data_IF_873818880050
#
_entry.id   IF_873818880050
#
_cell.length_a   1.000
_cell.length_b   1.000
_cell.length_c   1.000
_cell.angle_alpha   90.00
_cell.angle_beta   90.00
_cell.angle_gamma   90.00
#
_symmetry.space_group_name_H-M   'P 1'
#
loop_
_entity.id
_entity.type
_entity.pdbx_description
1 polymer ?
#
# COMPACT_ATOMS: atom_id res chain seq x y z
N UNK A 1 36.08 30.21 5.50
CA UNK A 1 34.59 30.06 5.67
C UNK A 1 34.36 28.61 6.19
N UNK A 2 34.64 27.75 5.57
CA UNK A 2 34.42 26.16 5.57
C UNK A 2 34.90 26.01 7.27
N UNK A 3 36.08 26.46 7.26
CA UNK A 3 37.07 26.01 8.91
C UNK A 3 36.31 26.91 9.92
N UNK A 4 35.61 28.29 9.98
CA UNK A 4 35.20 28.77 10.86
C UNK A 4 33.89 28.42 10.89
N UNK A 5 33.41 27.85 10.45
CA UNK A 5 31.75 26.65 10.80
C UNK A 5 32.35 25.44 11.04
N UNK A 6 33.36 24.71 11.03
CA UNK A 6 33.68 23.61 11.50
C UNK A 6 34.02 24.19 13.18
N UNK A 7 35.12 24.81 13.59
CA UNK A 7 35.08 25.38 14.91
C UNK A 7 33.71 25.66 15.75
N UNK A 8 32.86 26.58 15.10
CA UNK A 8 31.95 26.83 16.01
C UNK A 8 31.05 25.37 16.15
N UNK A 9 30.86 24.86 15.46
CA UNK A 9 30.01 23.71 15.07
C UNK A 9 30.58 22.76 16.18
N UNK A 10 31.83 21.97 16.19
CA UNK A 10 32.61 21.49 17.15
C UNK A 10 32.77 22.27 18.55
N UNK A 11 32.72 23.45 18.50
CA UNK A 11 32.84 23.71 19.89
C UNK A 11 31.46 23.94 21.00
N UNK A 12 30.61 23.66 19.95
CA UNK A 12 28.80 24.00 20.50
C UNK A 12 28.69 22.38 20.88
N UNK A 13 28.99 21.54 19.93
CA UNK A 13 28.40 19.78 20.35
C UNK A 13 29.25 19.21 21.44
N UNK A 14 30.79 19.97 21.72
CA UNK A 14 31.27 19.61 23.11
C UNK A 14 31.57 19.96 24.34
N UNK A 15 30.26 21.39 24.30
CA UNK A 15 30.66 21.60 25.61
C UNK A 15 28.53 20.81 26.20
N UNK A 16 28.06 19.99 25.01
CA UNK A 16 26.94 19.33 25.44
C UNK A 16 27.18 17.43 25.44
N UNK A 17 28.46 17.72 25.78
CA UNK A 17 28.98 16.03 26.09
C UNK A 17 28.56 15.00 25.27
N UNK A 18 28.01 15.28 23.95
CA UNK A 18 27.65 14.28 23.13
C UNK A 18 28.34 13.09 22.84
N UNK A 19 29.89 13.56 22.43
CA UNK A 19 30.98 13.09 21.42
C UNK A 19 32.25 13.10 21.74
N UNK A 20 33.11 11.83 22.04
CA UNK A 20 34.04 11.75 22.80
C UNK A 20 35.32 11.89 21.23
N UNK A 21 34.42 11.90 20.09
CA UNK A 21 35.19 11.62 19.26
C UNK A 21 35.13 12.73 17.94
N UNK A 22 36.11 13.60 18.02
CA UNK A 22 36.14 14.61 16.93
C UNK A 22 35.48 14.43 15.32
N UNK A 23 35.90 13.18 14.70
CA UNK A 23 35.50 12.49 13.52
C UNK A 23 34.65 12.02 13.68
N UNK A 24 33.78 12.47 14.88
CA UNK A 24 32.53 11.26 14.48
C UNK A 24 31.39 12.41 14.07
N UNK A 25 31.31 13.64 14.73
CA UNK A 25 30.27 15.07 14.48
C UNK A 25 30.10 15.36 12.87
N UNK A 26 30.82 15.23 12.40
CA UNK A 26 31.34 15.93 11.12
C UNK A 26 30.05 15.21 9.86
N UNK A 27 29.61 13.94 9.74
CA UNK A 27 28.41 13.21 9.16
C UNK A 27 27.36 13.58 10.31
N UNK A 28 27.17 13.68 11.09
CA UNK A 28 25.88 14.59 11.59
C UNK A 28 25.33 15.79 11.51
N UNK A 29 26.47 16.43 11.70
CA UNK A 29 26.10 17.85 11.15
C UNK A 29 25.85 18.33 9.28
N UNK A 30 26.55 16.88 8.69
CA UNK A 30 26.02 17.30 7.07
C UNK A 30 24.52 16.97 7.18
N UNK A 31 24.17 15.99 7.77
CA UNK A 31 22.34 15.02 7.70
C UNK A 31 21.41 16.15 8.73
N UNK A 32 22.05 17.02 9.72
CA UNK A 32 21.07 17.51 10.89
C UNK A 32 20.11 18.76 9.65
N UNK A 33 20.49 19.24 8.84
CA UNK A 33 19.56 19.65 8.07
C UNK A 33 18.15 19.04 7.45
N UNK A 34 19.09 17.65 6.80
CA UNK A 34 17.64 17.12 6.50
C UNK A 34 17.07 16.38 7.48
N UNK A 35 17.20 16.10 8.53
CA UNK A 35 16.69 15.29 9.51
C UNK A 35 15.76 16.33 10.35
N UNK A 36 16.15 17.93 10.25
CA UNK A 36 15.67 18.27 10.74
C UNK A 36 14.05 18.81 9.84
N UNK A 37 14.38 19.09 8.63
CA UNK A 37 13.36 19.36 7.69
C UNK A 37 12.43 17.83 7.52
N UNK A 38 13.08 16.78 7.69
CA UNK A 38 12.28 15.22 7.73
C UNK A 38 11.51 15.16 9.14
N UNK A 39 12.35 15.76 10.56
CA UNK A 39 11.78 15.76 11.10
C UNK A 39 10.14 16.85 11.74
N UNK A 40 10.61 17.57 10.99
CA UNK A 40 9.28 18.99 11.26
C UNK A 40 8.15 18.48 10.01
N UNK A 41 8.24 17.48 8.81
CA UNK A 41 7.35 17.53 7.93
C UNK A 41 6.87 16.32 8.26
N UNK A 42 7.64 15.37 8.61
CA UNK A 42 7.01 14.07 9.35
C UNK A 42 6.52 13.71 10.64
N UNK A 43 7.28 13.99 11.85
CA UNK A 43 7.20 13.54 12.84
C UNK A 43 5.89 14.36 13.49
N UNK A 44 6.21 15.71 13.29
CA UNK A 44 5.33 16.82 13.81
C UNK A 44 3.93 16.48 14.01
N UNK A 45 3.26 16.31 12.40
CA UNK A 45 2.10 16.01 12.34
C UNK A 45 2.11 14.19 12.70
N UNK A 46 2.59 13.80 12.79
CA UNK A 46 2.12 12.26 13.25
C UNK A 46 2.01 12.37 14.96
N UNK A 47 3.02 13.05 15.36
CA UNK A 47 2.68 13.35 17.14
C UNK A 47 1.78 14.17 17.40
N UNK A 48 1.80 15.22 16.83
CA UNK A 48 0.46 16.22 16.72
C UNK A 48 -1.06 15.37 16.68
N UNK A 49 -0.95 14.63 15.74
CA UNK A 49 -2.52 13.54 15.45
C UNK A 49 -2.25 12.16 16.52
N UNK A 50 -1.23 11.92 17.05
CA UNK A 50 -1.34 10.56 17.95
C UNK A 50 -1.94 11.70 18.96
N UNK A 51 -1.28 12.96 19.46
CA UNK A 51 -1.99 13.73 21.10
C UNK A 51 -3.56 14.00 20.74
N UNK A 52 -3.68 14.56 19.28
CA UNK A 52 -4.86 14.69 18.68
C UNK A 52 -6.23 13.28 19.40
N UNK A 53 -6.01 12.28 19.18
CA UNK A 53 -6.39 11.24 19.56
C UNK A 53 -7.02 10.77 20.49
N UNK A 54 -6.94 11.53 21.32
CA UNK A 54 -6.94 11.88 23.48
C UNK A 54 -7.91 12.47 23.17
N UNK A 55 -8.07 13.21 22.15
CA UNK A 55 -9.14 14.98 22.43
C UNK A 55 -10.47 14.47 21.39
N UNK A 56 -11.38 14.97 22.32
CA UNK A 56 -12.72 15.14 21.26
C UNK A 56 -12.59 16.59 21.47
N UNK A 57 -12.17 16.41 19.31
CA UNK A 57 -12.35 18.27 19.11
C UNK A 57 -12.97 17.64 17.68
N UNK A 58 -14.25 18.61 17.69
CA UNK A 58 -15.15 18.54 16.52
C UNK A 58 -15.00 20.11 16.27
N UNK A 59 -14.10 20.32 14.64
CA UNK A 59 -13.90 21.33 14.21
C UNK A 59 -15.46 22.64 14.20
N UNK A 60 -16.76 22.22 14.00
CA UNK A 60 -17.74 22.51 13.70
C UNK A 60 -18.32 23.22 15.30
N UNK A 61 -17.78 22.55 16.60
CA UNK A 61 -18.17 22.95 17.86
C UNK A 61 -17.14 23.90 18.40
N UNK A 62 -18.14 24.98 19.19
CA UNK A 62 -17.32 26.50 19.62
C UNK A 62 -16.55 26.16 21.16
N UNK A 63 -16.50 24.35 21.64
CA UNK A 63 -15.77 24.02 22.70
C UNK A 63 -14.66 24.09 23.03
N UNK A 64 -13.86 23.79 21.70
CA UNK A 64 -12.37 23.38 21.30
C UNK A 64 -12.19 22.04 21.31
N UNK A 65 -11.00 21.78 21.89
CA UNK A 65 -10.70 20.67 22.32
C UNK A 65 -10.49 20.11 23.72
N UNK A 66 -11.46 18.82 23.93
CA UNK A 66 -11.53 18.87 25.06
C UNK A 66 -10.71 17.49 25.30
N UNK A 67 -10.12 17.14 26.02
CA UNK A 67 -9.40 16.12 26.76
C UNK A 67 -10.41 14.98 27.40
N UNK A 68 -10.41 13.70 26.55
CA UNK A 68 -11.42 12.27 26.91
C UNK A 68 -10.04 11.34 26.92
N UNK A 69 -9.22 11.12 26.89
CA UNK A 69 -8.40 9.96 26.88
C UNK A 69 -8.98 9.04 26.63
N UNK A 70 -8.75 7.99 26.66
CA UNK A 70 -9.41 6.81 25.39
C UNK A 70 -11.23 6.68 25.11
N UNK A 71 -11.66 7.34 25.15
CA UNK A 71 -13.38 7.58 24.66
C UNK A 71 -13.48 7.28 23.61
N UNK A 72 -12.50 8.14 22.32
CA UNK A 72 -12.62 7.98 21.32
C UNK A 72 -12.09 6.53 20.59
N UNK A 73 -11.42 6.00 21.08
CA UNK A 73 -11.36 4.54 21.45
C UNK A 73 -11.84 3.45 21.50
N UNK A 74 -12.69 4.18 22.44
CA UNK A 74 -14.06 2.76 23.18
C UNK A 74 -15.06 2.80 22.30
N UNK A 75 -15.41 4.36 21.63
CA UNK A 75 -16.59 4.42 20.98
C UNK A 75 -16.38 3.80 19.14
N UNK A 76 -15.05 4.12 18.80
CA UNK A 76 -14.63 3.84 17.80
C UNK A 76 -14.34 2.18 18.11
N UNK A 77 -14.43 1.23 18.94
CA UNK A 77 -14.72 0.04 18.56
C UNK A 77 -15.95 -0.80 18.73
N UNK A 78 -16.84 0.27 19.59
CA UNK A 78 -17.94 0.09 19.76
C UNK A 78 -18.74 0.54 18.25
N UNK A 79 -18.34 0.72 17.33
CA UNK A 79 -18.93 1.19 16.45
C UNK A 79 -18.86 0.38 15.21
N UNK A 80 -20.24 0.02 14.67
CA UNK A 80 -20.45 -1.03 13.77
C UNK A 80 -19.92 -0.73 12.41
N UNK A 81 -20.20 0.44 12.00
CA UNK A 81 -19.59 0.99 10.98
C UNK A 81 -17.82 1.00 10.45
N UNK A 82 -17.06 1.57 11.88
CA UNK A 82 -15.59 1.01 11.78
C UNK A 82 -15.30 -0.86 11.83
N UNK A 83 -15.65 -1.53 12.11
CA UNK A 83 -15.69 -3.25 11.87
C UNK A 83 -15.93 -3.36 10.29
N UNK A 84 -17.38 -2.85 9.83
CA UNK A 84 -17.09 -2.42 8.29
C UNK A 84 -16.34 -2.26 7.69
N UNK A 85 -16.07 -1.01 7.65
CA UNK A 85 -14.42 -0.65 6.92
C UNK A 85 -13.54 -1.41 7.43
N UNK A 86 -12.95 -1.88 8.41
CA UNK A 86 -12.26 -3.01 8.73
C UNK A 86 -12.38 -4.36 7.86
N UNK A 87 -13.39 -4.60 7.90
CA UNK A 87 -13.25 -5.96 7.03
C UNK A 87 -13.53 -5.91 5.48
N UNK A 88 -13.91 -4.99 4.86
CA UNK A 88 -13.74 -3.86 3.74
C UNK A 88 -12.06 -3.87 3.28
N UNK A 89 -11.55 -3.24 4.29
CA UNK A 89 -10.24 -3.21 4.05
C UNK A 89 -9.19 -4.34 4.32
N UNK A 90 -9.79 -4.96 4.86
CA UNK A 90 -8.99 -6.94 5.01
C UNK A 90 -9.81 -7.75 3.93
N UNK A 91 -10.28 -7.53 3.20
CA UNK A 91 -11.29 -8.01 2.05
C UNK A 91 -10.27 -7.95 0.94
N UNK A 92 -10.47 -6.46 0.55
CA UNK A 92 -9.88 -5.44 0.02
C UNK A 92 -7.92 -6.06 -0.60
N UNK A 93 -7.70 -6.00 0.62
CA UNK A 93 -6.02 -6.08 0.58
C UNK A 93 -6.23 -7.61 0.29
N UNK A 94 -6.60 -8.24 1.07
CA UNK A 94 -6.73 -10.13 0.57
C UNK A 94 -6.96 -10.57 -0.82
N UNK A 95 -7.86 -10.10 -1.21
CA UNK A 95 -8.45 -10.33 -2.63
C UNK A 95 -7.41 -9.85 -3.79
N UNK A 96 -7.45 -8.21 -3.59
CA UNK A 96 -6.30 -7.78 -4.69
C UNK A 96 -5.03 -7.92 -4.77
N UNK A 97 -4.29 -8.13 -3.30
CA UNK A 97 -2.39 -8.76 -3.37
C UNK A 97 -2.87 -10.20 -3.65
N UNK A 98 -3.91 -11.24 -3.53
CA UNK A 98 -3.84 -12.40 -3.86
C UNK A 98 -3.58 -12.60 -5.96
N UNK A 99 -4.77 -11.89 -6.35
CA UNK A 99 -5.06 -11.81 -7.44
C UNK A 99 -3.51 -11.13 -8.09
N UNK A 100 -3.02 -10.23 -7.66
CA UNK A 100 -1.76 -9.76 -8.26
C UNK A 100 -0.05 -10.31 -7.83
N UNK A 101 -0.52 -11.37 -7.01
CA UNK A 101 0.62 -12.02 -6.54
C UNK A 101 0.41 -13.21 -7.99
N UNK A 102 -0.65 -13.87 -8.47
CA UNK A 102 -1.12 -14.74 -8.82
C UNK A 102 -0.55 -14.77 -10.54
N UNK A 103 -0.82 -13.19 -10.90
CA UNK A 103 -1.31 -13.17 -12.38
C UNK A 103 0.45 -12.06 -12.49
N UNK A 104 1.37 -11.72 -11.10
CA UNK A 104 2.23 -11.19 -11.69
C UNK A 104 3.32 -12.37 -11.26
N UNK A 105 3.46 -13.34 -10.75
CA UNK A 105 3.84 -14.80 -11.06
C UNK A 105 3.85 -15.35 -12.27
N UNK A 106 2.32 -15.77 -12.63
CA UNK A 106 1.79 -16.28 -14.05
C UNK A 106 2.27 -15.40 -15.08
N UNK A 107 2.69 -14.31 -15.43
CA UNK A 107 3.47 -13.74 -16.45
C UNK A 107 4.83 -13.63 -16.31
N UNK A 108 5.22 -13.28 -14.80
CA UNK A 108 6.97 -13.68 -14.72
C UNK A 108 7.42 -15.14 -15.10
N UNK A 109 6.20 -15.90 -15.08
CA UNK A 109 6.91 -17.20 -15.84
C UNK A 109 6.91 -17.32 -16.97
N UNK A 110 5.94 -16.73 -17.51
CA UNK A 110 5.91 -16.66 -19.25
C UNK A 110 6.78 -15.89 -19.92
N UNK A 111 7.15 -14.95 -19.04
CA UNK A 111 8.67 -13.57 -19.66
C UNK A 111 9.63 -14.55 -19.85
N UNK A 112 9.84 -15.52 -18.76
CA UNK A 112 10.66 -15.94 -18.33
C UNK A 112 11.95 -16.69 -19.28
N UNK A 113 12.04 -16.38 -20.09
CA UNK A 113 12.89 -16.81 -21.58
C UNK A 113 13.29 -15.88 -22.57
N UNK A 114 13.79 -16.05 -23.34
CA UNK A 114 14.23 -14.57 -24.40
C UNK A 114 13.13 -14.74 -25.86
N UNK A 115 13.14 -13.97 -26.03
CA UNK A 115 12.02 -13.75 -27.36
C UNK A 115 12.16 -12.58 -28.00
N UNK A 116 12.10 -11.97 -29.07
CA UNK A 116 12.76 -10.76 -29.98
C UNK A 116 11.44 -10.00 -29.17
N UNK A 117 12.22 -8.95 -28.89
CA UNK A 117 11.25 -7.49 -28.27
C UNK A 117 11.06 -8.00 -27.00
N UNK A 118 11.71 -9.10 -26.12
CA UNK A 118 10.93 -9.39 -24.51
C UNK A 118 11.57 -7.91 -23.98
N UNK A 119 11.98 -6.66 -24.25
CA UNK A 119 12.25 -5.62 -23.48
C UNK A 119 10.87 -4.22 -23.55
N UNK A 120 10.96 -4.18 -25.12
CA UNK A 120 9.65 -3.71 -25.54
C UNK A 120 7.99 -4.00 -24.62
N UNK A 121 8.00 -5.30 -24.67
CA UNK A 121 6.84 -6.04 -23.78
C UNK A 121 7.10 -5.85 -22.87
N UNK A 122 8.02 -6.12 -21.66
CA UNK A 122 8.24 -5.96 -20.20
C UNK A 122 7.78 -4.56 -20.29
N UNK A 123 8.64 -3.66 -21.16
CA UNK A 123 8.24 -2.32 -20.84
C UNK A 123 6.81 -1.41 -20.47
N UNK A 124 5.99 -2.50 -21.50
CA UNK A 124 4.62 -2.19 -21.73
C UNK A 124 3.57 -2.82 -20.50
N UNK A 125 4.40 -3.51 -20.05
CA UNK A 125 3.39 -4.48 -18.85
C UNK A 125 3.53 -3.51 -17.62
N UNK A 126 4.53 -3.05 -17.69
CA UNK A 126 5.18 -1.96 -16.00
C UNK A 126 4.26 -0.89 -16.54
N UNK A 127 3.54 -0.25 -17.59
CA UNK A 127 2.95 0.81 -17.74
C UNK A 127 2.16 1.28 -16.84
N UNK A 128 1.21 -0.09 -16.24
CA UNK A 128 -0.08 0.84 -15.35
C UNK A 128 0.60 1.43 -13.75
N UNK A 129 1.37 0.27 -13.53
CA UNK A 129 2.19 0.87 -12.29
C UNK A 129 2.93 2.57 -12.10
N UNK A 130 2.57 2.79 -13.53
CA UNK A 130 3.22 4.42 -13.13
C UNK A 130 1.62 5.77 -13.31
N UNK A 131 1.04 4.84 -13.27
CA UNK A 131 0.11 5.80 -13.46
C UNK A 131 -0.62 6.12 -12.37
N UNK A 132 -0.75 7.79 -12.04
CA UNK A 132 -1.59 8.11 -10.67
C UNK A 132 -2.28 7.49 -10.27
N UNK A 133 -2.87 7.01 -8.91
CA UNK A 133 -3.99 6.53 -8.50
C UNK A 133 -5.19 7.41 -8.92
N UNK A 134 -5.22 8.83 -8.55
CA UNK A 134 -6.40 9.29 -9.05
C UNK A 134 -6.45 9.07 -10.71
N UNK A 135 -6.17 9.41 -11.29
CA UNK A 135 -5.83 8.85 -12.68
C UNK A 135 -6.81 7.90 -13.06
N UNK A 136 -5.97 6.96 -12.52
CA UNK A 136 -6.12 5.31 -12.70
C UNK A 136 -7.82 4.99 -12.53
N UNK A 137 -8.19 5.79 -10.74
CA UNK A 137 -9.47 5.60 -10.76
C UNK A 137 -10.82 6.47 -11.89
N UNK A 138 -10.39 7.51 -11.94
CA UNK A 138 -11.08 8.64 -13.22
C UNK A 138 -11.58 7.88 -14.39
N UNK A 139 -10.50 6.94 -15.12
CA UNK A 139 -10.66 6.49 -15.93
C UNK A 139 -11.18 5.17 -15.59
N UNK A 140 -10.79 4.35 -14.98
CA UNK A 140 -12.33 3.09 -14.37
C UNK A 140 -13.78 3.35 -13.85
N UNK A 141 -13.83 4.67 -13.32
CA UNK A 141 -14.98 5.23 -13.29
C UNK A 141 -15.73 5.70 -14.63
N UNK A 142 -15.19 6.08 -15.58
CA UNK A 142 -15.26 6.03 -16.75
C UNK A 142 -15.67 5.02 -17.47
N UNK A 143 -15.21 4.16 -17.24
CA UNK A 143 -15.07 2.72 -18.38
C UNK A 143 -16.27 2.10 -17.41
N UNK A 144 -16.68 2.01 -16.56
CA UNK A 144 -17.88 1.38 -15.93
C UNK A 144 -19.21 2.16 -16.08
N UNK A 145 -19.17 3.56 -16.76
CA UNK A 145 -20.19 3.92 -16.61
C UNK A 145 -21.12 3.15 -17.73
N UNK A 146 -22.31 2.75 -17.42
CA UNK A 146 -23.50 1.93 -18.35
C UNK A 146 -24.19 2.60 -19.51
N UNK A 147 -23.67 3.83 -19.87
CA UNK A 147 -23.93 4.33 -20.94
C UNK A 147 -23.07 4.11 -22.16
N UNK A 148 -21.82 5.17 -21.60
CA UNK A 148 -20.76 5.61 -22.13
C UNK A 148 -19.59 4.76 -22.23
N UNK A 149 -19.39 3.89 -21.53
CA UNK A 149 -18.48 3.00 -20.82
C UNK A 149 -17.67 1.83 -21.56
N UNK A 150 -16.52 1.78 -21.81
CA UNK A 150 -16.30 0.74 -22.93
C UNK A 150 -16.23 -0.47 -22.60
N UNK A 151 -16.09 -0.76 -20.68
CA UNK A 151 -16.62 -1.78 -20.02
C UNK A 151 -17.63 -2.64 -20.74
N UNK A 152 -18.74 -1.73 -20.77
CA UNK A 152 -20.47 -1.64 -20.54
C UNK A 152 -20.57 -1.76 -22.49
N UNK A 153 -19.57 -1.29 -22.97
CA UNK A 153 -19.61 -1.28 -24.79
C UNK A 153 -19.35 -2.90 -24.93
N UNK A 154 -18.43 -3.42 -24.27
CA UNK A 154 -17.83 -4.76 -24.80
C UNK A 154 -18.87 -6.08 -24.36
N UNK A 155 -19.32 -5.80 -22.75
CA UNK A 155 -20.82 -6.45 -22.35
C UNK A 155 -21.52 -6.58 -23.44
N UNK A 156 -21.67 -5.66 -24.01
CA UNK A 156 -23.34 -5.03 -24.99
C UNK A 156 -22.95 -6.05 -26.02
N UNK A 157 -21.11 -6.30 -26.75
CA UNK A 157 -21.52 -7.09 -28.08
C UNK A 157 -21.34 -8.60 -27.86
N UNK A 158 -21.64 -8.72 -26.31
CA UNK A 158 -21.99 -10.17 -25.73
C UNK A 158 -23.23 -10.54 -25.93
N UNK A 159 -24.29 -9.40 -26.42
CA UNK A 159 -25.85 -9.32 -26.13
C UNK A 159 -26.64 -9.34 -24.45
N UNK A 160 -25.28 -9.00 -23.91
CA UNK A 160 -25.78 -8.73 -22.07
C UNK A 160 -26.08 -7.35 -22.00
N UNK A 161 -27.37 -7.14 -21.24
CA UNK A 161 -27.23 -5.67 -20.95
C UNK A 161 -26.33 -4.53 -20.05
N UNK A 162 -26.42 -3.89 -20.23
CA UNK A 162 -25.14 -2.71 -19.54
C UNK A 162 -25.45 -3.16 -17.99
N UNK A 163 -24.51 -3.22 -17.01
CA UNK A 163 -24.28 -3.49 -15.64
C UNK A 163 -24.09 -1.82 -14.82
N UNK A 164 -24.63 -1.23 -14.20
CA UNK A 164 -24.39 0.05 -13.41
C UNK A 164 -23.07 -0.59 -12.22
N UNK A 165 -22.12 -0.73 -12.34
CA UNK A 165 -21.12 -1.76 -11.44
C UNK A 165 -20.82 -0.58 -10.31
N UNK A 166 -20.76 0.78 -10.78
CA UNK A 166 -20.55 1.58 -9.23
C UNK A 166 -21.54 1.89 -8.58
N UNK A 167 -23.03 1.24 -9.06
CA UNK A 167 -24.53 1.70 -8.43
C UNK A 167 -24.66 0.46 -7.60
N UNK A 168 -24.18 -0.86 -7.93
CA UNK A 168 -24.83 -1.81 -6.94
C UNK A 168 -23.23 -2.14 -6.02
N UNK A 169 -23.80 -2.49 -4.63
CA UNK A 169 -23.05 -2.21 -3.81
C UNK A 169 -21.61 -4.03 -4.05
N UNK A 170 -22.31 -5.06 -4.50
CA UNK A 170 -21.47 -5.59 -4.85
C UNK A 170 -20.71 -5.38 -6.07
N UNK A 171 -21.14 -5.13 -7.09
CA UNK A 171 -20.26 -4.61 -8.41
C UNK A 171 -19.59 -3.92 -8.13
N UNK A 172 -19.67 -2.47 -7.27
CA UNK A 172 -18.77 -1.54 -7.09
C UNK A 172 -17.45 -2.10 -6.04
N UNK A 173 -17.57 -2.70 -5.19
CA UNK A 173 -16.45 -3.38 -4.42
C UNK A 173 -15.70 -4.34 -5.38
N UNK A 174 -16.07 -4.86 -6.57
CA UNK A 174 -15.34 -6.05 -7.13
C UNK A 174 -15.02 -5.10 -8.12
N UNK A 175 -15.51 -3.92 -8.67
CA UNK A 175 -15.17 -2.71 -9.29
C UNK A 175 -13.22 -2.01 -8.83
N UNK A 176 -13.48 -1.91 -7.61
CA UNK A 176 -12.25 -1.44 -7.29
C UNK A 176 -11.11 -2.27 -6.82
N UNK A 177 -11.86 -3.64 -6.84
CA UNK A 177 -10.53 -4.67 -6.90
C UNK A 177 -9.85 -4.85 -8.37
N UNK A 178 -10.64 -4.43 -9.03
CA UNK A 178 -10.23 -5.30 -10.35
C UNK A 178 -9.30 -3.67 -11.24
N UNK A 179 -9.79 -2.45 -10.64
CA UNK A 179 -9.21 -1.03 -11.28
C UNK A 179 -7.39 -1.16 -10.11
N UNK A 180 -7.36 -1.93 -8.77
CA UNK A 180 -6.22 -2.16 -8.34
C UNK A 180 -5.28 -2.92 -8.57
N UNK A 181 -6.05 -4.57 -8.83
CA UNK A 181 -5.32 -5.55 -9.07
C UNK A 181 -4.76 -5.30 -11.23
N UNK A 182 -5.56 -4.43 -12.02
CA UNK A 182 -5.13 -3.93 -13.22
C UNK A 182 -3.71 -2.33 -13.08
N UNK A 183 -3.67 -2.12 -12.31
CA UNK A 183 -2.76 -1.46 -12.05
C UNK A 183 -1.96 -1.84 -10.95
N UNK A 184 -1.51 -2.51 -10.59
CA UNK A 184 -1.10 -3.20 -9.72
C UNK A 184 -0.31 -4.50 -9.64
N UNK A 185 -0.68 -5.38 -10.34
CA UNK A 185 -0.02 -6.47 -10.91
C UNK A 185 0.98 -6.59 -11.09
N UNK A 186 1.71 -5.31 -12.48
CA UNK A 186 2.45 -5.18 -12.64
C UNK A 186 4.04 -4.92 -11.65
N UNK A 187 3.80 -4.53 -10.37
CA UNK A 187 4.43 -4.33 -9.27
C UNK A 187 5.01 -5.89 -8.84
N UNK A 188 4.20 -6.60 -9.00
CA UNK A 188 4.25 -8.54 -8.57
C UNK A 188 5.50 -8.67 -9.59
N UNK A 189 4.90 -8.23 -10.25
CA UNK A 189 5.35 -8.79 -11.87
C UNK A 189 6.42 -8.55 -12.02
N UNK A 190 7.11 -7.24 -11.33
CA UNK A 190 8.74 -6.84 -11.65
C UNK A 190 9.37 -7.54 -10.55
N UNK A 191 9.46 -7.54 -9.64
CA UNK A 191 9.77 -7.88 -8.18
C UNK A 191 10.45 -10.02 -8.49
N UNK A 192 9.06 -10.39 -9.05
CA UNK A 192 9.19 -11.94 -8.80
C UNK A 192 9.96 -12.12 -10.25
N UNK A 193 9.68 -11.28 -11.56
CA UNK A 193 10.59 -11.19 -12.89
C UNK A 193 11.91 -11.25 -11.89
N UNK A 194 12.76 -10.23 -12.01
CA UNK A 194 13.33 -10.21 -11.49
C UNK A 194 14.67 -11.44 -10.64
N UNK A 195 13.84 -11.35 -9.57
CA UNK A 195 14.02 -12.67 -8.73
C UNK A 195 14.21 -14.44 -9.89
N UNK A 196 12.98 -14.13 -10.07
CA UNK A 196 13.59 -15.45 -11.79
C UNK A 196 14.80 -15.58 -12.14
N UNK A 197 14.40 -14.62 -12.81
CA UNK A 197 15.78 -14.42 -13.54
C UNK A 197 17.31 -14.28 -12.55
N UNK A 198 17.64 -14.33 -11.69
CA UNK A 198 18.54 -14.68 -11.04
C UNK A 198 18.56 -15.89 -10.29
N UNK A 199 17.88 -16.77 -10.60
CA UNK A 199 18.14 -17.93 -9.65
C UNK A 199 19.34 -18.99 -10.95
N UNK A 200 20.16 -19.38 -9.54
CA UNK A 200 21.08 -20.09 -10.37
C UNK A 200 20.18 -21.73 -11.37
N UNK A 201 20.70 -22.07 -12.16
CA UNK A 201 20.40 -22.86 -13.43
C UNK A 201 20.56 -24.26 -12.88
N UNK A 202 22.01 -24.23 -12.13
CA UNK A 202 22.29 -25.75 -11.55
C UNK A 202 20.87 -26.51 -11.15
N UNK A 203 19.97 -26.24 -10.21
CA UNK A 203 18.91 -27.22 -9.33
C UNK A 203 17.79 -27.53 -10.37
N UNK A 204 17.85 -27.03 -11.62
CA UNK A 204 17.08 -26.91 -13.14
C UNK A 204 17.48 -28.04 -14.06
N UNK A 205 18.99 -27.64 -13.94
CA UNK A 205 19.80 -28.92 -14.76
C UNK A 205 19.30 -30.39 -14.00
N UNK A 206 19.79 -30.14 -12.71
CA UNK A 206 19.22 -31.38 -11.82
C UNK A 206 18.30 -32.09 -11.61
N UNK A 207 17.01 -30.95 -11.83
CA UNK A 207 15.65 -31.92 -12.23
C UNK A 207 15.89 -32.43 -13.48
N UNK A 208 16.28 -31.83 -14.50
CA UNK A 208 15.91 -32.24 -16.20
C UNK A 208 16.52 -33.91 -16.06
N UNK A 209 17.79 -33.71 -15.71
CA UNK A 209 18.58 -35.25 -15.64
C UNK A 209 17.55 -36.13 -14.99
N UNK A 210 16.81 -35.93 -13.75
CA UNK A 210 16.01 -36.61 -13.10
C UNK A 210 14.21 -37.07 -14.01
N UNK A 211 14.49 -36.75 -15.19
CA UNK A 211 13.22 -36.25 -15.38
C UNK A 211 12.16 -35.77 -14.78
N UNK A 212 12.48 -34.68 -14.50
CA UNK A 212 10.93 -33.87 -13.69
C UNK A 212 10.24 -33.19 -14.37
N UNK A 213 9.01 -33.07 -14.67
CA UNK A 213 7.95 -32.82 -15.13
C UNK A 213 8.09 -30.80 -14.78
N UNK A 214 7.26 -30.19 -15.65
CA UNK A 214 7.72 -28.48 -15.48
C UNK A 214 6.72 -28.42 -14.35
N UNK A 215 5.75 -29.18 -13.94
CA UNK A 215 5.03 -28.80 -12.65
C UNK A 215 5.46 -29.40 -11.77
N UNK A 216 6.59 -30.25 -11.61
CA UNK A 216 7.39 -30.61 -10.54
C UNK A 216 8.91 -29.74 -10.23
N UNK A 217 9.07 -29.50 -11.10
CA UNK A 217 10.22 -28.08 -11.23
C UNK A 217 9.52 -27.02 -10.79
N UNK A 218 8.31 -26.41 -11.15
CA UNK A 218 7.52 -25.17 -10.49
C UNK A 218 7.63 -25.26 -9.24
N UNK A 219 6.18 -26.84 -8.76
CA UNK A 219 6.59 -26.72 -7.24
C UNK A 219 7.54 -26.82 -5.99
N UNK A 220 8.80 -27.95 -7.14
CA UNK A 220 9.96 -28.29 -5.51
C UNK A 220 11.36 -27.51 -5.76
N UNK A 221 11.12 -26.60 -7.32
CA UNK A 221 12.78 -25.78 -7.23
C UNK A 221 11.93 -24.47 -7.90
N UNK A 222 11.07 -23.81 -8.66
CA UNK A 222 11.00 -22.59 -8.99
C UNK A 222 10.22 -22.01 -7.64
N UNK A 223 9.63 -22.62 -6.91
CA UNK A 223 8.50 -21.81 -6.17
C UNK A 223 8.99 -21.60 -4.29
N UNK A 224 9.83 -22.69 -4.25
CA UNK A 224 10.84 -23.14 -2.78
C UNK A 224 12.20 -21.58 -3.00
N UNK A 225 12.07 -21.57 -4.67
CA UNK A 225 13.50 -20.44 -4.50
C UNK A 225 13.17 -19.08 -4.50
N UNK A 226 11.49 -18.97 -4.84
CA UNK A 226 10.95 -17.85 -4.76
C UNK A 226 10.42 -17.58 -4.15
N UNK A 227 10.45 -18.07 -2.86
CA UNK A 227 9.54 -17.89 -1.19
C UNK A 227 10.23 -16.83 -0.79
N UNK A 228 11.68 -16.25 -0.73
CA UNK A 228 11.96 -15.25 -0.27
C UNK A 228 11.43 -13.75 -0.70
N UNK A 229 11.62 -13.80 -2.18
CA UNK A 229 11.45 -12.77 -2.62
C UNK A 229 9.43 -12.53 -2.80
N UNK A 230 8.76 -13.66 -2.73
CA UNK A 230 7.61 -13.29 -3.26
C UNK A 230 6.77 -12.94 -1.85
N UNK A 231 7.75 -12.93 -0.56
CA UNK A 231 7.09 -12.54 0.65
C UNK A 231 7.45 -11.17 0.63
N UNK A 232 8.54 -10.85 0.34
CA UNK A 232 8.96 -9.26 0.72
C UNK A 232 8.15 -8.40 -0.56
N UNK A 233 7.78 -9.32 -1.74
CA UNK A 233 6.81 -8.54 -2.96
C UNK A 233 5.03 -8.45 -1.80
N UNK A 234 4.98 -9.49 -1.34
CA UNK A 234 3.56 -9.16 -0.86
C UNK A 234 3.32 -8.39 0.45
N UNK A 235 4.54 -8.20 1.54
CA UNK A 235 4.67 -7.06 2.28
C UNK A 235 4.80 -6.15 1.81
N UNK A 236 5.42 -5.62 0.90
CA UNK A 236 5.75 -4.23 0.51
C UNK A 236 4.17 -3.66 -0.04
N UNK A 237 3.26 -5.21 -1.02
CA UNK A 237 2.09 -4.63 -1.60
C UNK A 237 1.09 -4.10 -0.43
N UNK A 238 1.03 -5.46 0.29
CA UNK A 238 0.28 -5.18 2.07
C UNK A 238 0.10 -3.81 1.79
N UNK A 239 1.64 -3.42 2.68
CA UNK A 239 1.67 -1.94 3.02
C UNK A 239 1.32 -0.88 2.36
N UNK A 240 1.25 -0.94 0.68
CA UNK A 240 0.78 -0.45 -0.31
C UNK A 240 -0.85 -0.37 -0.71
N UNK A 241 -1.70 -1.25 -0.64
CA UNK A 241 -2.60 -1.49 0.01
C UNK A 241 -3.56 -1.03 0.79
N UNK A 242 -2.85 -1.10 2.26
CA UNK A 242 -3.69 -0.52 3.40
C UNK A 242 -3.64 1.02 3.32
N UNK A 243 -2.57 1.88 1.89
CA UNK A 243 -2.88 3.24 2.04
C UNK A 243 -3.85 3.62 1.04
N UNK A 244 -4.42 2.51 0.47
CA UNK A 244 -5.14 2.86 -0.92
C UNK A 244 -6.30 4.04 -0.67
N UNK A 245 -6.50 4.87 -1.19
CA UNK A 245 -7.69 6.01 -1.03
C UNK A 245 -8.18 6.81 -2.00
N UNK A 246 -7.22 7.47 -2.85
CA UNK A 246 -7.81 8.13 -4.01
C UNK A 246 -8.33 7.56 -5.17
N UNK A 247 -8.04 6.51 -5.64
CA UNK A 247 -8.50 5.93 -7.06
C UNK A 247 -10.40 5.18 -6.13
N UNK A 248 -10.11 5.12 -4.86
CA UNK A 248 -11.85 4.44 -4.69
C UNK A 248 -12.59 5.65 -4.20
N UNK A 249 -11.61 6.99 -4.06
CA UNK A 249 -12.80 8.30 -3.43
C UNK A 249 -13.00 8.15 -4.74
N UNK A 250 -12.73 8.60 -6.02
CA UNK A 250 -12.99 9.55 -7.18
C UNK A 250 -13.92 8.41 -7.92
N UNK A 251 -13.57 6.68 -7.75
CA UNK A 251 -14.47 6.04 -8.16
C UNK A 251 -15.67 5.73 -7.47
N UNK A 252 -15.93 6.17 -6.34
CA UNK A 252 -17.15 5.51 -5.56
C UNK A 252 -17.40 6.22 -4.57
N UNK A 253 -16.83 7.19 -4.06
CA UNK A 253 -16.83 7.66 -2.45
C UNK A 253 -16.91 6.90 -1.30
N UNK A 254 -16.50 5.85 -1.46
CA UNK A 254 -17.08 4.95 -0.28
C UNK A 254 -18.82 4.09 -0.80
N UNK A 255 -19.14 4.36 -1.67
CA UNK A 255 -20.64 4.05 -1.95
C UNK A 255 -21.11 2.72 -2.54
N UNK A 256 -21.86 2.19 -3.00
CA UNK A 256 -23.22 3.21 -2.45
C UNK A 256 -23.55 2.07 -1.32
N UNK A 257 -24.08 2.46 -0.14
CA UNK A 257 -23.73 2.45 1.04
C UNK A 257 -23.25 1.67 2.02
N UNK A 258 -21.95 2.44 1.81
CA UNK A 258 -20.63 2.37 2.59
C UNK A 258 -20.22 1.22 1.93
N UNK A 259 -20.55 0.46 0.87
CA UNK A 259 -19.77 -1.12 0.56
C UNK A 259 -18.78 -0.99 0.23
N UNK A 260 -17.78 0.62 -0.65
CA UNK A 260 -16.39 0.67 -0.58
C UNK A 260 -15.75 1.34 0.41
N UNK A 261 -16.40 1.72 1.70
CA UNK A 261 -15.91 2.39 2.34
C UNK A 261 -14.77 1.69 3.25
N UNK A 262 -13.75 1.41 2.79
CA UNK A 262 -12.42 1.11 3.56
C UNK A 262 -11.92 2.01 4.49
N UNK A 263 -11.04 1.34 5.49
CA UNK A 263 -10.79 2.71 6.64
C UNK A 263 -10.16 3.88 5.92
N UNK A 264 -9.58 3.67 4.93
CA UNK A 264 -8.91 5.21 4.75
C UNK A 264 -10.15 6.21 4.03
N UNK A 265 -11.32 5.69 3.63
CA UNK A 265 -12.55 6.30 3.33
C UNK A 265 -13.17 7.31 4.46
N UNK A 266 -13.42 5.71 5.65
CA UNK A 266 -13.84 6.28 6.62
C UNK A 266 -13.09 7.12 7.55
N UNK A 267 -11.67 6.91 7.72
CA UNK A 267 -11.30 7.94 8.12
C UNK A 267 -11.38 9.40 7.31
N UNK A 268 -11.01 9.63 6.25
CA UNK A 268 -10.95 10.42 5.86
C UNK A 268 -12.77 10.94 5.53
N UNK A 269 -13.82 10.64 5.57
CA UNK A 269 -15.43 11.04 5.98
C UNK A 269 -15.46 11.53 7.39
N UNK A 270 -15.29 10.48 8.34
CA UNK A 270 -15.11 11.15 9.83
C UNK A 270 -14.35 11.97 9.75
N UNK A 271 -13.22 12.96 9.33
CA UNK A 271 -12.78 13.75 9.76
C UNK A 271 -13.07 15.40 8.92
N UNK A 272 -12.99 14.99 7.59
CA UNK A 272 -13.61 16.25 6.55
C UNK A 272 -15.19 16.31 6.39
N UNK A 273 -16.07 15.43 6.21
CA UNK A 273 -17.17 15.32 6.51
C UNK A 273 -18.10 15.43 7.36
N UNK A 274 -17.31 15.31 8.82
CA UNK A 274 -18.10 14.71 9.48
C UNK A 274 -17.13 15.93 10.77
N UNK A 275 -16.31 16.28 10.34
CA UNK A 275 -15.40 17.11 11.13
C UNK A 275 -14.85 16.74 12.47
N UNK A 276 -14.73 15.58 12.81
CA UNK A 276 -14.62 14.57 13.90
C UNK A 276 -13.08 14.63 14.18
N UNK A 277 -12.42 15.50 14.26
CA UNK A 277 -10.33 15.15 14.03
C UNK A 277 -10.21 14.45 14.98
N UNK A 278 -10.87 14.14 16.09
CA UNK A 278 -9.84 13.48 17.34
C UNK A 278 -11.05 11.91 17.30
N UNK A 279 -12.01 11.62 17.10
CA UNK A 279 -12.25 10.19 16.21
C UNK A 279 -11.44 10.04 15.43
N UNK A 280 -11.47 10.76 14.17
CA UNK A 280 -10.71 10.01 13.29
C UNK A 280 -8.83 9.87 13.39
N UNK A 281 -8.71 10.49 14.18
CA UNK A 281 -7.21 10.57 14.82
C UNK A 281 -6.88 9.25 15.30
N UNK A 282 -7.73 8.56 16.31
CA UNK A 282 -8.27 7.51 16.99
C UNK A 282 -8.01 6.47 15.84
N UNK A 283 -8.87 6.48 15.01
CA UNK A 283 -9.47 5.58 13.60
C UNK A 283 -7.64 4.96 12.89
N UNK A 284 -7.45 6.58 12.51
CA UNK A 284 -5.85 6.42 11.75
C UNK A 284 -4.70 5.91 12.64
N UNK A 285 -4.30 5.61 13.59
CA UNK A 285 -3.99 4.88 14.52
C UNK A 285 -3.86 3.69 15.02
N UNK A 286 -4.84 3.09 14.98
CA UNK A 286 -5.18 1.59 14.84
C UNK A 286 -5.19 1.08 13.53
N UNK A 287 -5.55 1.97 11.85
CA UNK A 287 -5.02 1.27 10.81
C UNK A 287 -3.51 1.11 11.10
N UNK A 288 -2.74 2.14 11.76
CA UNK A 288 -1.34 2.39 11.41
C UNK A 288 -0.73 0.93 12.53
N UNK A 289 -1.24 0.73 13.37
CA UNK A 289 -1.45 -0.24 14.54
C UNK A 289 -1.68 -1.56 13.90
N UNK A 290 -2.55 -1.76 12.73
CA UNK A 290 -2.65 -3.19 12.47
C UNK A 290 -1.91 -3.13 11.25
N UNK A 291 -1.75 -2.47 10.54
CA UNK A 291 -0.31 -2.57 9.41
C UNK A 291 0.92 -3.18 10.07
N UNK A 292 1.08 -2.14 11.27
CA UNK A 292 2.45 -2.77 12.10
C UNK A 292 2.17 -3.98 12.44
N UNK A 293 1.01 -4.54 12.78
CA UNK A 293 1.23 -5.90 13.45
C UNK A 293 1.20 -6.98 12.03
N UNK A 294 0.84 -6.98 11.11
CA UNK A 294 0.95 -7.64 9.80
C UNK A 294 2.47 -7.34 9.41
N UNK A 295 2.91 -6.47 9.28
CA UNK A 295 4.04 -6.14 8.89
C UNK A 295 5.42 -7.07 9.86
N UNK A 296 5.11 -6.94 11.18
CA UNK A 296 6.18 -7.43 11.84
C UNK A 296 5.72 -9.09 12.03
N UNK A 297 4.79 -9.21 11.98
CA UNK A 297 4.27 -10.81 12.00
C UNK A 297 4.86 -11.04 10.33
N UNK A 298 4.80 -10.58 9.47
CA UNK A 298 5.28 -11.54 8.36
C UNK A 298 6.46 -11.35 7.92
N UNK A 299 7.14 -10.40 9.01
CA UNK A 299 9.07 -10.36 8.82
C UNK A 299 9.40 -11.15 9.70
N UNK A 300 8.68 -11.63 10.98
CA UNK A 300 9.17 -12.86 11.79
C UNK A 300 9.30 -13.95 10.97
N UNK A 301 7.92 -14.32 10.43
CA UNK A 301 8.10 -15.57 9.46
C UNK A 301 8.85 -16.03 8.94
N UNK A 302 9.53 -15.04 8.13
CA UNK A 302 10.53 -14.90 7.21
C UNK A 302 11.84 -15.01 7.58
N UNK A 303 12.16 -14.54 9.04
CA UNK A 303 13.89 -14.19 9.21
C UNK A 303 13.89 -15.73 10.95
N UNK A 304 12.73 -16.20 11.31
CA UNK A 304 12.94 -17.23 12.13
C UNK A 304 13.48 -18.87 10.73
N UNK A 305 14.97 -18.65 10.92
CA UNK A 305 15.66 -19.49 10.33
C UNK A 305 17.16 -19.75 11.31
#
# INVERSE_FOLDING_TARGET
MINKLKNIVEGSLIKWGFLEKKDDIIPYAFLAPALIILGGILFFPLVYSFVLSFFNWNMTQSGGAEFVFLDNFVELFGNSAFWHSVRLQVSFVAVSVILELLIGLGVAMLLNHNFAGEHVVRALLLLPVFILPVVSGLTFRFMYDPQYGAINWLIGLFGFSPIAFLSDSTFAFIAIIIQDVWRMWPFMFMILYASLSSLPESPYEAAAIFGATKWQVFRHVTLPMLKPSIVIAVILRIVNALKAFSEIYVMTNGGPGDATSIMSIFIYKNAFDFYEMGYSAAASYVLVAIALVFSVYLVKTQFEF
#
